data_IF_367466434622
#
_entry.id   IF_367466434622
#
_cell.length_a   1.000
_cell.length_b   1.000
_cell.length_c   1.000
_cell.angle_alpha   90.00
_cell.angle_beta   90.00
_cell.angle_gamma   90.00
#
_symmetry.space_group_name_H-M   'P 1'
#
loop_
_entity.id
_entity.type
_entity.pdbx_description
1 polymer ?
2 non-polymer ?
3 water ?
#
# COMPACT_ATOMS: atom_id res chain seq x y z
N UNK A 2 -14.40 -15.77 19.30
CA UNK A 2 -15.28 -14.71 18.72
C UNK A 2 -15.43 -13.58 19.75
N UNK A 3 -15.11 -13.84 21.04
CA UNK A 3 -15.24 -12.87 22.14
C UNK A 3 -14.55 -13.41 23.40
N UNK A 4 -13.72 -12.56 24.04
CA UNK A 4 -13.15 -12.80 25.37
C UNK A 4 -13.82 -11.85 26.37
N UNK A 5 -14.80 -12.37 27.13
CA UNK A 5 -15.67 -11.55 27.96
C UNK A 5 -14.84 -10.93 29.08
N UNK A 6 -15.17 -9.66 29.39
CA UNK A 6 -14.61 -8.94 30.52
C UNK A 6 -15.54 -9.09 31.73
N UNK A 7 -14.97 -9.65 32.81
CA UNK A 7 -15.64 -9.97 34.07
C UNK A 7 -15.02 -9.12 35.19
N UNK A 8 -15.84 -8.85 36.24
CA UNK A 8 -15.48 -8.04 37.39
C UNK A 8 -14.55 -8.79 38.36
N UNK A 9 -13.42 -8.19 38.81
CA UNK A 9 -12.78 -8.62 40.04
C UNK A 9 -13.67 -8.29 41.24
N UNK A 19 -6.46 -14.63 38.63
CA UNK A 19 -6.72 -13.55 37.64
C UNK A 19 -5.46 -13.27 36.81
N UNK A 20 -4.32 -13.01 37.47
CA UNK A 20 -3.07 -12.73 36.78
C UNK A 20 -2.44 -14.01 36.23
N UNK A 21 -2.95 -15.18 36.67
CA UNK A 21 -2.64 -16.46 36.06
C UNK A 21 -3.63 -16.74 34.92
N UNK A 22 -4.89 -16.31 35.08
CA UNK A 22 -5.89 -16.42 34.01
C UNK A 22 -5.47 -15.56 32.82
N UNK A 23 -5.06 -14.31 33.10
CA UNK A 23 -4.78 -13.35 32.05
C UNK A 23 -3.44 -13.70 31.41
N UNK A 24 -2.45 -14.15 32.19
CA UNK A 24 -1.17 -14.59 31.63
C UNK A 24 -1.32 -15.95 30.95
N UNK A 25 -2.37 -16.70 31.32
CA UNK A 25 -2.79 -17.89 30.60
C UNK A 25 -3.29 -17.55 29.21
N UNK A 26 -4.21 -16.59 29.14
CA UNK A 26 -4.77 -16.08 27.89
C UNK A 26 -3.67 -15.58 26.95
N UNK A 27 -2.72 -14.83 27.51
CA UNK A 27 -1.69 -14.20 26.72
C UNK A 27 -0.66 -15.21 26.24
N UNK A 28 -0.50 -16.30 26.98
CA UNK A 28 0.37 -17.37 26.52
C UNK A 28 -0.33 -18.08 25.36
N UNK A 29 -1.62 -18.38 25.51
CA UNK A 29 -2.41 -19.03 24.47
C UNK A 29 -2.41 -18.20 23.19
N UNK A 30 -2.59 -16.88 23.37
CA UNK A 30 -2.77 -15.95 22.28
C UNK A 30 -1.46 -15.77 21.52
N UNK A 31 -0.37 -15.60 22.27
CA UNK A 31 0.95 -15.50 21.66
C UNK A 31 1.19 -16.70 20.73
N UNK A 32 0.71 -17.89 21.15
CA UNK A 32 0.84 -19.15 20.42
C UNK A 32 0.17 -19.02 19.04
N UNK A 33 -1.11 -18.56 19.04
CA UNK A 33 -1.87 -18.41 17.81
C UNK A 33 -1.21 -17.37 16.90
N UNK A 34 -0.67 -16.27 17.46
CA UNK A 34 -0.02 -15.24 16.67
C UNK A 34 1.28 -15.75 16.04
N UNK A 35 1.98 -16.69 16.70
CA UNK A 35 3.17 -17.27 16.10
C UNK A 35 2.76 -18.16 14.91
N UNK A 36 1.64 -18.88 15.06
CA UNK A 36 1.13 -19.79 14.06
C UNK A 36 0.70 -18.97 12.84
N UNK A 37 -0.11 -17.93 13.10
CA UNK A 37 -0.63 -17.07 12.05
C UNK A 37 0.52 -16.41 11.29
N UNK A 38 1.54 -15.98 12.05
CA UNK A 38 2.67 -15.28 11.47
C UNK A 38 3.46 -16.22 10.54
N UNK A 39 3.54 -17.50 10.92
CA UNK A 39 4.21 -18.52 10.13
C UNK A 39 3.55 -18.72 8.76
N UNK A 40 2.21 -18.74 8.71
CA UNK A 40 1.48 -19.15 7.51
C UNK A 40 0.93 -17.96 6.72
N UNK A 41 1.25 -16.72 7.13
CA UNK A 41 0.66 -15.55 6.49
C UNK A 41 1.35 -15.24 5.17
N UNK A 42 0.57 -15.19 4.07
CA UNK A 42 1.09 -14.93 2.74
C UNK A 42 0.27 -13.91 1.93
N UNK A 43 -0.92 -13.50 2.38
CA UNK A 43 -1.89 -12.86 1.51
C UNK A 43 -1.85 -11.32 1.48
N UNK A 44 -1.29 -10.71 2.52
CA UNK A 44 -1.46 -9.28 2.72
C UNK A 44 -0.08 -8.66 2.74
N UNK A 45 0.03 -7.37 2.36
CA UNK A 45 1.32 -6.73 2.18
C UNK A 45 1.98 -6.18 3.44
N UNK A 46 2.06 -7.03 4.47
CA UNK A 46 2.64 -6.63 5.74
C UNK A 46 3.95 -7.38 5.98
N UNK A 47 5.03 -6.62 6.17
CA UNK A 47 6.31 -7.15 6.57
C UNK A 47 6.24 -7.58 8.03
N UNK A 48 6.46 -8.88 8.25
CA UNK A 48 6.24 -9.53 9.54
C UNK A 48 7.58 -9.80 10.22
N UNK A 49 8.66 -9.42 9.56
CA UNK A 49 9.99 -9.52 10.13
C UNK A 49 10.24 -8.18 10.82
N UNK A 50 9.76 -8.13 12.08
CA UNK A 50 9.81 -6.93 12.92
C UNK A 50 10.96 -7.11 13.90
N UNK A 51 11.93 -6.19 13.86
CA UNK A 51 13.07 -6.31 14.75
C UNK A 51 13.30 -4.96 15.45
N UNK A 52 12.46 -4.74 16.48
CA UNK A 52 12.34 -3.48 17.20
C UNK A 52 12.26 -3.77 18.71
N UNK A 53 12.87 -4.89 19.13
CA UNK A 53 12.80 -5.36 20.51
C UNK A 53 13.30 -4.32 21.53
N UNK A 54 14.44 -3.61 21.30
CA UNK A 54 14.84 -2.46 22.12
C UNK A 54 13.87 -1.28 22.33
N UNK A 55 13.00 -1.00 21.35
CA UNK A 55 12.04 0.10 21.43
C UNK A 55 10.87 -0.23 22.35
N UNK A 56 10.70 -1.51 22.71
CA UNK A 56 9.49 -1.98 23.39
C UNK A 56 9.40 -1.42 24.82
N UNK A 57 10.54 -1.06 25.41
CA UNK A 57 10.57 -0.32 26.66
C UNK A 57 9.71 0.95 26.64
N UNK A 58 9.64 1.62 25.47
CA UNK A 58 9.01 2.93 25.30
C UNK A 58 7.48 2.83 25.36
N UNK A 59 6.97 1.61 25.50
CA UNK A 59 5.54 1.31 25.60
C UNK A 59 5.07 1.74 26.99
N UNK A 60 6.02 2.14 27.85
CA UNK A 60 5.77 2.64 29.18
C UNK A 60 5.25 4.09 29.13
N UNK A 61 5.45 4.77 27.97
CA UNK A 61 5.09 6.18 27.80
C UNK A 61 3.90 6.37 26.87
N UNK A 62 3.07 7.36 27.24
CA UNK A 62 1.98 7.81 26.40
C UNK A 62 2.52 8.84 25.42
N UNK A 63 3.21 8.35 24.38
CA UNK A 63 3.79 9.24 23.37
C UNK A 63 2.70 9.66 22.37
N UNK A 64 2.66 10.98 22.13
CA UNK A 64 1.62 11.59 21.34
C UNK A 64 2.21 12.78 20.61
N UNK A 65 2.20 12.73 19.26
CA UNK A 65 2.75 13.78 18.42
C UNK A 65 1.66 14.76 18.00
N UNK A 66 0.52 14.68 18.67
CA UNK A 66 -0.52 15.70 18.71
C UNK A 66 -0.05 17.01 18.07
N UNK A 67 -0.61 17.35 16.90
CA UNK A 67 -0.33 18.59 16.19
C UNK A 67 0.69 18.40 15.06
N UNK A 68 1.21 19.54 14.59
CA UNK A 68 2.13 19.61 13.46
C UNK A 68 3.46 18.95 13.83
N UNK A 69 4.06 18.12 12.95
CA UNK A 69 5.39 17.58 13.25
C UNK A 69 6.47 18.68 13.43
N UNK A 70 6.27 19.84 12.79
CA UNK A 70 7.29 20.87 12.65
C UNK A 70 7.07 22.02 13.63
N UNK A 71 5.91 22.04 14.29
CA UNK A 71 5.58 22.99 15.35
C UNK A 71 5.25 22.18 16.59
N UNK A 72 6.17 22.23 17.57
CA UNK A 72 6.04 21.54 18.84
C UNK A 72 4.86 22.12 19.64
N UNK A 73 3.99 21.20 20.09
CA UNK A 73 2.88 21.52 20.97
C UNK A 73 3.39 21.53 22.41
N UNK A 74 2.55 22.00 23.34
CA UNK A 74 2.91 22.07 24.74
C UNK A 74 2.96 20.68 25.39
N UNK A 75 2.31 19.66 24.77
CA UNK A 75 2.42 18.28 25.24
C UNK A 75 3.82 17.77 24.94
N UNK A 76 4.59 17.50 26.00
CA UNK A 76 6.00 17.22 25.86
C UNK A 76 6.36 15.76 25.59
N UNK A 77 5.45 14.80 25.80
CA UNK A 77 5.80 13.40 25.63
C UNK A 77 5.59 13.01 24.16
N UNK A 78 6.58 13.35 23.32
CA UNK A 78 6.46 13.22 21.88
C UNK A 78 7.78 12.79 21.24
N UNK A 79 7.71 12.46 19.95
CA UNK A 79 8.83 11.90 19.21
C UNK A 79 9.09 12.72 17.96
N UNK A 80 8.81 14.04 17.98
CA UNK A 80 9.04 14.87 16.81
C UNK A 80 10.46 14.80 16.25
N UNK A 81 11.49 14.56 17.07
CA UNK A 81 12.87 14.53 16.55
C UNK A 81 12.97 13.35 15.60
N UNK A 82 12.40 12.21 16.00
CA UNK A 82 12.34 11.02 15.17
C UNK A 82 11.45 11.26 13.95
N UNK A 83 10.25 11.81 14.20
CA UNK A 83 9.27 11.95 13.14
C UNK A 83 9.83 12.82 12.02
N UNK A 84 10.37 13.97 12.41
CA UNK A 84 10.93 14.90 11.46
C UNK A 84 12.15 14.29 10.75
N UNK A 85 12.98 13.57 11.49
CA UNK A 85 14.02 12.77 10.86
C UNK A 85 13.52 11.93 9.68
N UNK A 86 12.40 11.23 9.91
CA UNK A 86 11.85 10.26 8.97
C UNK A 86 11.24 10.98 7.78
N UNK A 87 10.53 12.07 8.05
CA UNK A 87 9.90 12.82 6.98
C UNK A 87 10.98 13.39 6.07
N UNK A 88 12.10 13.81 6.65
CA UNK A 88 13.19 14.40 5.87
C UNK A 88 13.76 13.35 4.93
N UNK A 89 13.90 12.13 5.44
CA UNK A 89 14.40 11.02 4.65
C UNK A 89 13.46 10.74 3.47
N UNK A 90 12.16 10.82 3.74
CA UNK A 90 11.17 10.56 2.70
C UNK A 90 11.21 11.70 1.70
N UNK A 91 11.38 12.94 2.18
CA UNK A 91 11.46 14.06 1.25
C UNK A 91 12.67 13.91 0.31
N UNK A 92 13.80 13.50 0.86
CA UNK A 92 15.00 13.23 0.07
C UNK A 92 14.65 12.15 -0.95
N UNK A 93 14.09 11.02 -0.46
CA UNK A 93 13.69 9.90 -1.29
C UNK A 93 12.86 10.33 -2.48
N UNK A 94 11.91 11.25 -2.31
CA UNK A 94 11.00 11.63 -3.38
C UNK A 94 11.39 12.97 -4.01
N UNK A 95 12.62 13.41 -3.71
CA UNK A 95 13.21 14.60 -4.32
C UNK A 95 12.33 15.82 -4.12
N UNK A 96 12.10 16.17 -2.86
CA UNK A 96 11.56 17.48 -2.52
C UNK A 96 12.38 18.10 -1.37
N UNK A 97 12.64 19.41 -1.47
CA UNK A 97 13.61 20.04 -0.59
C UNK A 97 12.91 20.28 0.76
N UNK A 98 13.71 20.46 1.83
CA UNK A 98 13.23 20.83 3.15
C UNK A 98 12.15 21.93 3.07
N UNK A 99 12.34 22.99 2.29
CA UNK A 99 11.54 24.21 2.44
C UNK A 99 10.47 24.25 1.34
N UNK A 100 10.40 23.14 0.60
CA UNK A 100 9.33 22.95 -0.37
C UNK A 100 8.24 22.01 0.15
N UNK A 101 8.52 21.19 1.18
CA UNK A 101 7.63 20.09 1.55
C UNK A 101 7.04 20.20 2.96
N UNK A 102 5.88 19.56 3.12
CA UNK A 102 5.31 19.25 4.42
C UNK A 102 4.78 17.81 4.40
N UNK A 103 4.74 17.20 5.56
CA UNK A 103 4.13 15.89 5.66
C UNK A 103 4.05 15.45 7.11
N UNK A 104 3.58 14.21 7.30
CA UNK A 104 3.41 13.68 8.65
C UNK A 104 3.36 12.16 8.59
N UNK A 105 3.65 11.56 9.73
CA UNK A 105 3.46 10.14 9.91
C UNK A 105 2.01 9.86 10.34
N UNK A 106 1.30 9.11 9.48
CA UNK A 106 -0.11 8.81 9.59
C UNK A 106 -0.34 7.49 10.34
N UNK A 107 -1.61 7.10 10.43
CA UNK A 107 -2.03 5.82 10.99
C UNK A 107 -2.23 4.75 9.92
N UNK A 108 -1.92 5.05 8.65
CA UNK A 108 -1.89 4.05 7.62
C UNK A 108 -2.18 4.64 6.25
N UNK A 109 -2.24 3.76 5.25
CA UNK A 109 -2.39 4.16 3.87
C UNK A 109 -3.70 4.89 3.64
N UNK A 110 -4.75 4.51 4.40
CA UNK A 110 -6.05 5.13 4.25
C UNK A 110 -5.99 6.60 4.64
N UNK A 111 -5.30 6.91 5.75
CA UNK A 111 -5.20 8.29 6.18
C UNK A 111 -4.40 9.09 5.16
N UNK A 112 -3.32 8.52 4.61
CA UNK A 112 -2.53 9.20 3.58
C UNK A 112 -3.39 9.56 2.38
N UNK A 113 -4.26 8.63 1.96
CA UNK A 113 -5.19 8.86 0.86
C UNK A 113 -6.24 9.91 1.23
N UNK A 114 -6.80 9.84 2.43
CA UNK A 114 -7.80 10.82 2.84
C UNK A 114 -7.19 12.21 2.84
N UNK A 115 -5.95 12.31 3.29
CA UNK A 115 -5.29 13.60 3.38
C UNK A 115 -4.99 14.12 1.98
N UNK A 116 -4.36 13.27 1.16
CA UNK A 116 -3.95 13.67 -0.17
C UNK A 116 -5.14 14.11 -1.02
N UNK A 117 -6.24 13.37 -0.97
CA UNK A 117 -7.37 13.68 -1.81
C UNK A 117 -8.04 14.95 -1.32
N UNK A 118 -8.05 15.17 0.00
CA UNK A 118 -8.60 16.38 0.62
C UNK A 118 -7.78 17.60 0.22
N UNK A 119 -6.46 17.48 0.22
CA UNK A 119 -5.59 18.54 -0.29
C UNK A 119 -6.00 18.92 -1.71
N UNK A 120 -6.12 17.93 -2.59
CA UNK A 120 -6.51 18.17 -3.97
C UNK A 120 -7.85 18.88 -4.07
N UNK A 121 -8.82 18.52 -3.21
CA UNK A 121 -10.11 19.16 -3.23
C UNK A 121 -10.00 20.64 -2.84
N UNK A 122 -9.07 20.99 -1.97
CA UNK A 122 -8.99 22.36 -1.48
C UNK A 122 -8.28 23.22 -2.53
N UNK A 123 -7.33 22.63 -3.27
CA UNK A 123 -6.72 23.29 -4.41
C UNK A 123 -7.79 23.55 -5.46
N UNK A 124 -8.69 22.57 -5.69
CA UNK A 124 -9.71 22.65 -6.74
C UNK A 124 -11.06 22.18 -6.21
N UNK A 125 -11.80 23.04 -5.48
CA UNK A 125 -13.14 22.69 -4.99
C UNK A 125 -14.14 22.21 -6.03
N UNK A 126 -13.92 22.65 -7.28
CA UNK A 126 -14.76 22.32 -8.43
C UNK A 126 -14.18 21.12 -9.20
N UNK A 127 -12.95 20.72 -8.86
CA UNK A 127 -12.23 19.61 -9.47
C UNK A 127 -13.10 18.37 -9.65
N UNK A 128 -13.02 17.77 -10.84
CA UNK A 128 -13.50 16.40 -11.03
C UNK A 128 -12.38 15.47 -10.55
N UNK A 129 -12.77 14.41 -9.84
CA UNK A 129 -11.83 13.42 -9.31
C UNK A 129 -11.80 12.18 -10.21
N UNK A 130 -10.59 11.75 -10.54
CA UNK A 130 -10.37 10.61 -11.41
C UNK A 130 -9.48 9.59 -10.70
N UNK A 131 -9.89 8.33 -10.79
CA UNK A 131 -9.07 7.23 -10.30
C UNK A 131 -9.45 5.97 -11.08
N UNK A 132 -8.54 4.98 -11.12
CA UNK A 132 -8.82 3.76 -11.88
C UNK A 132 -9.81 2.84 -11.16
N UNK A 133 -10.41 1.94 -11.94
CA UNK A 133 -11.37 0.99 -11.44
C UNK A 133 -10.77 0.03 -10.42
N UNK A 134 -9.44 0.01 -10.28
CA UNK A 134 -8.76 -0.93 -9.39
C UNK A 134 -8.02 -0.18 -8.28
N UNK A 135 -8.51 1.03 -8.01
CA UNK A 135 -8.15 1.79 -6.83
C UNK A 135 -8.65 1.09 -5.59
N UNK A 136 -7.90 1.32 -4.50
CA UNK A 136 -8.25 0.82 -3.19
C UNK A 136 -9.55 1.45 -2.71
N UNK A 137 -10.26 0.73 -1.85
CA UNK A 137 -11.59 1.14 -1.41
C UNK A 137 -11.51 2.45 -0.63
N UNK A 138 -10.32 2.77 -0.09
CA UNK A 138 -10.10 4.00 0.65
C UNK A 138 -10.35 5.20 -0.25
N UNK A 139 -10.07 5.02 -1.56
CA UNK A 139 -10.08 6.13 -2.49
C UNK A 139 -11.52 6.54 -2.78
N UNK A 140 -12.39 5.54 -3.01
CA UNK A 140 -13.79 5.80 -3.31
C UNK A 140 -14.51 6.25 -2.05
N UNK A 141 -14.12 5.69 -0.90
CA UNK A 141 -14.57 6.15 0.41
C UNK A 141 -14.25 7.65 0.59
N UNK A 142 -13.00 8.05 0.34
CA UNK A 142 -12.63 9.46 0.42
C UNK A 142 -13.56 10.34 -0.42
N UNK A 143 -13.81 9.93 -1.68
CA UNK A 143 -14.60 10.73 -2.62
C UNK A 143 -16.02 10.92 -2.11
N UNK A 144 -16.58 9.86 -1.51
CA UNK A 144 -17.92 9.93 -0.95
C UNK A 144 -17.90 10.77 0.32
N UNK A 145 -16.90 10.59 1.17
CA UNK A 145 -16.82 11.38 2.40
C UNK A 145 -16.74 12.86 2.05
N UNK A 146 -16.05 13.18 0.97
CA UNK A 146 -15.75 14.56 0.65
C UNK A 146 -16.78 15.12 -0.32
N UNK A 147 -17.71 14.29 -0.78
CA UNK A 147 -18.72 14.70 -1.75
C UNK A 147 -18.05 15.23 -3.01
N UNK A 148 -17.15 14.43 -3.57
CA UNK A 148 -16.46 14.77 -4.79
C UNK A 148 -17.04 13.90 -5.91
N UNK A 149 -17.18 14.49 -7.11
CA UNK A 149 -17.62 13.74 -8.26
C UNK A 149 -16.45 12.87 -8.71
N UNK A 150 -16.70 11.55 -8.70
CA UNK A 150 -15.67 10.57 -8.99
C UNK A 150 -15.96 9.90 -10.34
N UNK A 151 -15.02 10.04 -11.27
CA UNK A 151 -15.09 9.40 -12.56
C UNK A 151 -14.13 8.21 -12.55
N UNK A 152 -14.67 6.98 -12.54
CA UNK A 152 -13.84 5.77 -12.58
C UNK A 152 -13.27 5.57 -13.98
N UNK A 153 -11.94 5.45 -14.03
CA UNK A 153 -11.22 5.28 -15.26
C UNK A 153 -10.94 3.79 -15.45
N UNK A 154 -11.08 3.34 -16.69
CA UNK A 154 -10.80 1.97 -17.03
C UNK A 154 -9.33 1.60 -16.80
N UNK A 155 -9.08 0.29 -16.90
CA UNK A 155 -7.84 -0.36 -16.52
C UNK A 155 -7.49 -1.36 -17.63
N UNK A 156 -6.21 -1.44 -17.97
CA UNK A 156 -5.70 -2.55 -18.77
C UNK A 156 -5.80 -3.87 -17.99
N UNK A 157 -5.54 -4.99 -18.69
CA UNK A 157 -5.71 -6.33 -18.16
C UNK A 157 -4.89 -6.44 -16.87
N UNK A 158 -3.71 -5.83 -16.85
CA UNK A 158 -2.73 -6.07 -15.80
C UNK A 158 -3.02 -5.18 -14.59
N UNK A 159 -3.93 -4.19 -14.77
CA UNK A 159 -4.45 -3.40 -13.68
C UNK A 159 -4.01 -1.93 -13.71
N UNK A 160 -3.04 -1.59 -14.56
CA UNK A 160 -2.66 -0.21 -14.87
C UNK A 160 -3.85 0.64 -15.31
N UNK A 161 -3.86 1.92 -14.93
CA UNK A 161 -4.89 2.82 -15.46
C UNK A 161 -4.73 2.86 -16.98
N UNK A 162 -5.87 2.95 -17.69
CA UNK A 162 -5.93 3.03 -19.14
C UNK A 162 -5.93 4.50 -19.56
N UNK A 163 -4.78 5.01 -20.04
CA UNK A 163 -4.61 6.44 -20.31
C UNK A 163 -5.35 6.89 -21.57
N UNK A 164 -5.79 5.94 -22.40
CA UNK A 164 -6.72 6.23 -23.49
C UNK A 164 -8.09 6.54 -22.92
N UNK A 165 -8.53 5.72 -21.96
CA UNK A 165 -9.83 5.95 -21.33
C UNK A 165 -9.79 7.21 -20.46
N UNK A 166 -8.63 7.43 -19.82
CA UNK A 166 -8.33 8.65 -19.08
C UNK A 166 -8.50 9.86 -19.99
N UNK A 167 -7.73 9.86 -21.10
CA UNK A 167 -7.82 10.89 -22.13
C UNK A 167 -9.28 11.16 -22.50
N UNK A 168 -10.01 10.11 -22.86
CA UNK A 168 -11.42 10.26 -23.24
C UNK A 168 -12.18 11.04 -22.18
N UNK A 169 -12.05 10.57 -20.92
CA UNK A 169 -12.78 11.11 -19.77
C UNK A 169 -12.38 12.56 -19.46
N UNK A 170 -11.06 12.85 -19.46
CA UNK A 170 -10.59 14.22 -19.38
C UNK A 170 -11.35 15.09 -20.39
N UNK A 171 -11.32 14.67 -21.67
CA UNK A 171 -11.81 15.47 -22.79
C UNK A 171 -13.29 15.81 -22.64
N UNK A 172 -14.09 15.02 -21.91
CA UNK A 172 -15.50 15.36 -21.71
C UNK A 172 -15.72 16.17 -20.43
N UNK A 173 -14.64 16.68 -19.80
CA UNK A 173 -14.73 17.58 -18.66
C UNK A 173 -13.58 18.59 -18.76
N UNK A 174 -13.43 19.13 -19.98
CA UNK A 174 -12.37 20.08 -20.33
C UNK A 174 -12.46 21.37 -19.49
N UNK A 175 -13.69 21.74 -19.11
CA UNK A 175 -13.97 22.99 -18.41
C UNK A 175 -13.33 22.99 -17.02
N UNK A 176 -13.41 21.86 -16.30
CA UNK A 176 -13.06 21.83 -14.89
C UNK A 176 -11.66 21.26 -14.67
N UNK A 177 -11.02 21.65 -13.52
CA UNK A 177 -9.75 21.07 -13.10
C UNK A 177 -9.86 19.56 -12.85
N UNK A 178 -8.71 18.91 -12.95
CA UNK A 178 -8.62 17.47 -12.74
C UNK A 178 -7.82 17.21 -11.45
N UNK A 179 -8.45 16.47 -10.52
CA UNK A 179 -7.77 15.85 -9.40
C UNK A 179 -7.61 14.35 -9.68
N UNK A 180 -6.38 13.86 -9.60
CA UNK A 180 -6.15 12.47 -9.96
C UNK A 180 -5.51 11.71 -8.80
N UNK A 181 -6.05 10.50 -8.54
CA UNK A 181 -5.34 9.49 -7.78
C UNK A 181 -4.73 8.47 -8.73
N UNK A 182 -3.41 8.23 -8.54
CA UNK A 182 -2.65 7.21 -9.22
C UNK A 182 -2.26 6.13 -8.22
N UNK A 183 -2.42 4.88 -8.65
CA UNK A 183 -2.11 3.72 -7.86
C UNK A 183 -0.70 3.23 -8.19
N UNK A 184 0.21 3.41 -7.23
CA UNK A 184 1.55 2.87 -7.34
C UNK A 184 1.56 1.53 -6.59
N UNK A 185 1.06 0.49 -7.29
CA UNK A 185 0.92 -0.84 -6.73
C UNK A 185 -0.53 -1.08 -6.28
N UNK A 186 -1.40 -1.42 -7.24
CA UNK A 186 -2.80 -1.70 -6.95
C UNK A 186 -2.89 -2.91 -6.02
N UNK A 187 -3.95 -2.89 -5.21
CA UNK A 187 -4.17 -3.90 -4.16
C UNK A 187 -4.12 -5.32 -4.72
N UNK A 188 -4.94 -5.61 -5.75
CA UNK A 188 -5.14 -6.99 -6.14
C UNK A 188 -4.00 -7.47 -7.02
N UNK A 189 -3.70 -6.71 -8.08
CA UNK A 189 -2.83 -7.17 -9.15
C UNK A 189 -1.41 -6.60 -9.07
N UNK A 190 -1.20 -5.57 -8.25
CA UNK A 190 0.14 -5.05 -8.08
C UNK A 190 0.58 -4.23 -9.30
N UNK A 191 -0.38 -3.60 -9.96
CA UNK A 191 -0.06 -2.76 -11.10
C UNK A 191 0.43 -1.40 -10.63
N UNK A 192 1.20 -0.74 -11.50
CA UNK A 192 1.72 0.62 -11.27
C UNK A 192 1.20 1.51 -12.40
N UNK A 193 0.33 2.46 -12.03
CA UNK A 193 -0.14 3.48 -12.96
C UNK A 193 1.07 4.26 -13.49
N UNK A 194 1.00 4.58 -14.78
CA UNK A 194 2.06 5.26 -15.52
C UNK A 194 1.96 6.76 -15.27
N UNK A 195 2.69 7.22 -14.26
CA UNK A 195 2.73 8.62 -13.86
C UNK A 195 3.04 9.48 -15.08
N UNK A 196 4.16 9.16 -15.73
CA UNK A 196 4.68 9.92 -16.87
C UNK A 196 3.63 10.00 -17.98
N UNK A 197 2.96 8.88 -18.28
CA UNK A 197 2.00 8.89 -19.38
C UNK A 197 0.74 9.67 -18.99
N UNK A 198 0.34 9.57 -17.71
CA UNK A 198 -0.81 10.33 -17.21
C UNK A 198 -0.52 11.83 -17.34
N UNK A 199 0.71 12.22 -16.96
CA UNK A 199 1.10 13.62 -17.00
C UNK A 199 1.09 14.09 -18.46
N UNK A 200 1.78 13.37 -19.34
CA UNK A 200 1.71 13.64 -20.77
C UNK A 200 0.25 13.77 -21.25
N UNK A 201 -0.63 12.86 -20.85
CA UNK A 201 -2.00 12.86 -21.34
C UNK A 201 -2.73 14.14 -20.95
N UNK A 202 -2.47 14.60 -19.71
CA UNK A 202 -3.02 15.84 -19.19
C UNK A 202 -2.54 17.02 -20.04
N UNK A 203 -1.24 17.06 -20.32
CA UNK A 203 -0.62 18.16 -21.05
C UNK A 203 -1.24 18.23 -22.46
N UNK A 204 -1.34 17.09 -23.15
CA UNK A 204 -1.82 17.11 -24.53
C UNK A 204 -3.35 17.16 -24.59
N UNK A 205 -4.02 17.18 -23.43
CA UNK A 205 -5.46 17.42 -23.39
C UNK A 205 -5.77 18.86 -23.01
N UNK A 206 -4.70 19.66 -22.78
CA UNK A 206 -4.85 21.09 -22.56
C UNK A 206 -4.77 21.51 -21.09
N UNK A 207 -4.55 20.54 -20.17
CA UNK A 207 -4.39 20.82 -18.75
C UNK A 207 -2.93 21.17 -18.45
N UNK A 208 -2.73 22.40 -18.00
CA UNK A 208 -1.43 22.79 -17.51
C UNK A 208 -1.37 22.49 -16.02
N UNK A 209 -0.14 22.47 -15.50
CA UNK A 209 0.18 22.05 -14.15
C UNK A 209 -0.80 22.62 -13.12
N UNK A 210 -1.28 23.83 -13.40
CA UNK A 210 -2.03 24.60 -12.42
C UNK A 210 -3.53 24.38 -12.65
N UNK A 211 -3.89 23.32 -13.38
CA UNK A 211 -5.28 22.89 -13.45
C UNK A 211 -5.43 21.38 -13.23
N UNK A 212 -4.39 20.73 -12.67
CA UNK A 212 -4.53 19.38 -12.17
C UNK A 212 -3.70 19.20 -10.90
N UNK A 213 -4.17 18.26 -10.05
CA UNK A 213 -3.49 17.83 -8.83
C UNK A 213 -3.45 16.31 -8.86
N UNK A 214 -2.26 15.73 -8.61
CA UNK A 214 -2.11 14.28 -8.56
C UNK A 214 -1.69 13.83 -7.15
N UNK A 215 -2.42 12.85 -6.64
CA UNK A 215 -1.95 12.11 -5.49
C UNK A 215 -1.47 10.72 -5.91
N UNK A 216 -0.34 10.29 -5.39
CA UNK A 216 0.14 8.93 -5.59
C UNK A 216 -0.13 8.09 -4.34
N UNK A 217 -1.01 7.08 -4.51
CA UNK A 217 -1.23 6.09 -3.47
C UNK A 217 -0.17 5.02 -3.65
N UNK A 218 0.86 5.04 -2.79
CA UNK A 218 1.94 4.10 -2.89
C UNK A 218 2.05 3.20 -1.67
N UNK A 219 0.91 2.74 -1.15
CA UNK A 219 0.85 2.11 0.15
C UNK A 219 1.97 1.08 0.34
N UNK A 220 2.09 0.12 -0.59
CA UNK A 220 3.22 -0.80 -0.59
C UNK A 220 4.35 -0.33 -1.52
N UNK A 221 4.07 -0.17 -2.82
CA UNK A 221 5.13 -0.06 -3.83
C UNK A 221 5.76 1.33 -3.96
N UNK A 222 5.10 2.40 -3.49
CA UNK A 222 5.75 3.70 -3.42
C UNK A 222 7.03 3.67 -2.58
N UNK A 223 7.07 2.82 -1.54
CA UNK A 223 8.29 2.65 -0.78
C UNK A 223 9.32 1.91 -1.63
N UNK A 224 8.88 0.85 -2.32
CA UNK A 224 9.81 -0.05 -2.96
C UNK A 224 10.38 0.54 -4.25
N UNK A 225 9.56 1.28 -5.00
CA UNK A 225 9.98 1.64 -6.34
C UNK A 225 11.31 2.43 -6.36
N UNK A 226 11.56 3.41 -5.46
CA UNK A 226 12.81 4.18 -5.52
C UNK A 226 14.09 3.34 -5.40
N UNK A 227 13.96 2.09 -4.97
CA UNK A 227 15.14 1.27 -4.79
C UNK A 227 15.50 0.49 -6.05
N UNK A 228 14.67 0.61 -7.08
CA UNK A 228 14.96 0.05 -8.39
C UNK A 228 15.54 1.16 -9.27
N UNK A 229 16.22 0.76 -10.34
CA UNK A 229 16.78 1.71 -11.29
C UNK A 229 15.77 2.12 -12.36
N UNK A 230 14.51 1.66 -12.28
CA UNK A 230 13.59 1.73 -13.40
C UNK A 230 12.19 2.13 -12.94
N UNK A 231 11.26 2.21 -13.90
CA UNK A 231 9.85 2.43 -13.61
C UNK A 231 9.54 3.93 -13.66
N UNK A 232 8.25 4.35 -13.60
CA UNK A 232 7.90 5.78 -13.53
C UNK A 232 8.31 6.35 -12.17
N UNK A 233 9.54 6.87 -12.10
CA UNK A 233 10.11 7.46 -10.89
C UNK A 233 9.10 8.39 -10.24
N UNK A 234 9.03 8.27 -8.89
CA UNK A 234 8.21 9.13 -8.05
C UNK A 234 9.10 10.28 -7.58
N UNK A 235 8.80 11.47 -8.08
CA UNK A 235 9.64 12.61 -7.78
C UNK A 235 8.77 13.86 -7.88
N UNK A 236 9.00 14.79 -6.95
CA UNK A 236 8.26 16.03 -7.01
C UNK A 236 8.90 16.99 -8.02
N UNK A 237 10.01 16.56 -8.66
CA UNK A 237 10.47 17.24 -9.88
C UNK A 237 9.39 17.12 -10.96
N UNK A 238 8.53 16.10 -10.91
CA UNK A 238 7.36 16.09 -11.76
C UNK A 238 6.22 16.79 -11.04
N UNK A 239 5.15 17.19 -11.76
CA UNK A 239 4.01 17.85 -11.13
C UNK A 239 2.99 16.93 -10.42
N UNK A 240 3.49 16.15 -9.45
CA UNK A 240 2.63 15.48 -8.48
C UNK A 240 2.45 16.39 -7.27
N UNK A 241 1.33 16.17 -6.55
CA UNK A 241 0.90 16.95 -5.39
C UNK A 241 1.31 16.32 -4.06
N UNK A 242 1.16 14.98 -3.95
CA UNK A 242 1.30 14.25 -2.69
C UNK A 242 1.53 12.77 -2.97
N UNK A 243 2.28 12.16 -2.04
CA UNK A 243 2.58 10.74 -2.08
C UNK A 243 2.39 10.19 -0.67
N UNK A 244 1.61 9.08 -0.52
CA UNK A 244 1.56 8.30 0.72
C UNK A 244 2.09 6.88 0.56
N UNK A 245 2.71 6.39 1.63
CA UNK A 245 3.04 5.00 1.76
C UNK A 245 2.58 4.54 3.15
N UNK A 246 2.51 3.22 3.32
CA UNK A 246 2.18 2.59 4.59
C UNK A 246 3.45 2.05 5.22
N UNK A 247 3.66 2.37 6.50
CA UNK A 247 4.86 1.93 7.20
C UNK A 247 4.83 0.47 7.64
N UNK A 248 3.65 -0.03 7.99
CA UNK A 248 3.46 -1.43 8.37
C UNK A 248 3.40 -2.39 7.16
N UNK A 250 5.77 -2.32 3.67
CA UNK A 250 7.13 -2.76 3.36
C UNK A 250 8.09 -2.64 4.55
N UNK A 251 8.12 -1.51 5.27
CA UNK A 251 9.15 -1.31 6.28
C UNK A 251 8.88 -2.22 7.48
N UNK A 252 7.60 -2.38 7.81
CA UNK A 252 7.19 -3.22 8.92
C UNK A 252 7.09 -2.41 10.20
N UNK A 253 5.93 -2.55 10.87
CA UNK A 253 5.67 -1.83 12.10
C UNK A 253 4.63 -2.62 12.89
N UNK A 254 4.80 -2.84 14.22
CA UNK A 254 3.79 -3.53 15.00
C UNK A 254 2.37 -2.97 14.81
N UNK A 255 2.24 -1.63 14.76
CA UNK A 255 0.98 -0.95 14.51
C UNK A 255 0.95 -0.33 13.11
N UNK A 256 -0.23 -0.28 12.47
CA UNK A 256 -0.35 0.46 11.22
C UNK A 256 0.12 1.92 11.35
N UNK A 257 0.83 2.35 10.32
CA UNK A 257 1.28 3.72 10.20
C UNK A 257 1.53 4.02 8.73
N UNK A 258 1.91 5.27 8.45
CA UNK A 258 2.22 5.69 7.09
C UNK A 258 2.98 7.01 7.07
N UNK A 259 3.36 7.41 5.86
CA UNK A 259 4.03 8.67 5.64
C UNK A 259 3.30 9.33 4.48
N UNK A 260 2.86 10.58 4.71
CA UNK A 260 2.21 11.41 3.71
C UNK A 260 3.12 12.61 3.48
N UNK A 261 3.45 12.90 2.22
CA UNK A 261 4.33 14.01 1.91
C UNK A 261 3.72 14.79 0.76
N UNK A 262 3.53 16.10 1.00
CA UNK A 262 3.01 17.01 0.01
C UNK A 262 3.93 18.24 -0.09
N UNK A 263 3.52 19.13 -1.00
CA UNK A 263 4.17 20.41 -1.23
C UNK A 263 3.63 21.39 -0.19
N UNK A 264 4.55 22.15 0.43
CA UNK A 264 4.22 23.10 1.48
C UNK A 264 3.13 24.09 1.08
N UNK A 265 3.16 24.55 -0.17
CA UNK A 265 2.20 25.54 -0.63
C UNK A 265 0.79 24.95 -0.55
N UNK A 266 0.70 23.63 -0.72
CA UNK A 266 -0.56 22.90 -0.68
C UNK A 266 -1.17 22.80 0.73
N UNK A 267 -0.34 22.79 1.79
CA UNK A 267 -0.84 22.52 3.13
C UNK A 267 -1.52 23.74 3.74
N UNK A 268 -1.28 24.97 3.24
CA UNK A 268 -1.76 26.20 3.89
C UNK A 268 -3.29 26.21 3.99
N UNK A 269 -3.97 25.66 2.97
CA UNK A 269 -5.42 25.62 2.92
C UNK A 269 -6.04 24.71 3.99
N UNK A 270 -5.29 23.69 4.51
CA UNK A 270 -5.76 22.79 5.55
C UNK A 270 -5.30 23.25 6.94
N UNK A 271 -4.15 23.93 7.01
CA UNK A 271 -3.51 24.20 8.28
C UNK A 271 -4.19 25.37 9.00
N UNK A 272 -4.66 25.11 10.22
CA UNK A 272 -5.22 26.12 11.11
C UNK A 272 -4.51 26.10 12.46
N UNK A 273 -4.33 27.26 13.08
CA UNK A 273 -3.77 27.34 14.42
C UNK A 273 -4.79 26.77 15.40
N UNK A 274 -4.30 26.08 16.45
CA UNK A 274 -5.15 25.62 17.55
C UNK A 274 -4.49 26.09 18.83
N UNK A 275 -5.14 27.05 19.52
CA UNK A 275 -4.45 27.76 20.58
C UNK A 275 -4.10 26.81 21.73
N UNK A 276 -5.00 25.87 22.10
CA UNK A 276 -4.82 25.05 23.30
C UNK A 276 -3.70 24.00 23.11
N UNK A 277 -3.30 23.72 21.85
CA UNK A 277 -2.16 22.87 21.54
C UNK A 277 -0.85 23.66 21.50
N UNK A 278 -0.89 24.97 21.19
CA UNK A 278 0.28 25.74 20.73
C UNK A 278 0.93 25.03 19.53
N UNK A 279 0.06 24.61 18.59
CA UNK A 279 0.49 23.99 17.35
C UNK A 279 -0.57 24.26 16.29
N UNK A 280 -0.37 23.72 15.09
CA UNK A 280 -1.34 23.84 14.01
C UNK A 280 -1.96 22.46 13.72
N UNK A 281 -3.22 22.49 13.23
CA UNK A 281 -3.91 21.31 12.79
C UNK A 281 -3.98 21.31 11.25
N UNK A 282 -3.21 20.41 10.63
CA UNK A 282 -3.25 20.23 9.19
C UNK A 282 -3.28 18.73 8.86
N UNK A 283 -3.64 17.93 9.88
CA UNK A 283 -3.72 16.49 9.79
C UNK A 283 -5.19 16.08 9.79
N UNK A 284 -5.49 14.86 9.33
CA UNK A 284 -6.82 14.27 9.49
C UNK A 284 -7.10 14.05 10.99
N UNK A 285 -6.06 13.57 11.68
CA UNK A 285 -6.09 13.20 13.08
C UNK A 285 -5.78 14.41 13.95
N UNK A 286 -6.00 14.21 15.26
CA UNK A 286 -5.53 15.10 16.32
C UNK A 286 -4.38 14.44 17.05
N UNK A 287 -4.68 13.70 18.14
CA UNK A 287 -3.68 12.85 18.78
C UNK A 287 -3.09 11.92 17.71
N UNK A 288 -1.75 11.80 17.72
CA UNK A 288 -1.02 10.98 16.76
C UNK A 288 -0.01 10.09 17.48
N UNK A 289 0.08 8.87 16.94
CA UNK A 289 1.00 7.85 17.38
C UNK A 289 2.43 8.39 17.25
N UNK A 290 3.11 8.38 18.41
CA UNK A 290 4.49 8.83 18.53
C UNK A 290 5.48 7.69 18.73
N UNK A 291 5.02 6.45 18.72
CA UNK A 291 5.94 5.33 18.76
C UNK A 291 6.33 4.91 17.35
N UNK A 292 5.37 4.95 16.42
CA UNK A 292 5.62 4.74 15.00
C UNK A 292 6.83 5.50 14.48
N UNK A 293 6.94 6.83 14.72
CA UNK A 293 8.05 7.60 14.20
C UNK A 293 9.40 7.03 14.68
N UNK A 294 9.42 6.55 15.91
CA UNK A 294 10.66 6.03 16.48
C UNK A 294 11.01 4.73 15.78
N UNK A 295 9.98 3.90 15.64
CA UNK A 295 10.12 2.59 15.02
C UNK A 295 10.63 2.75 13.60
N UNK A 296 10.06 3.67 12.83
CA UNK A 296 10.46 3.83 11.44
C UNK A 296 11.86 4.46 11.37
N UNK A 297 12.17 5.36 12.30
CA UNK A 297 13.49 5.96 12.38
C UNK A 297 14.52 4.87 12.64
N UNK A 298 14.23 4.03 13.61
CA UNK A 298 15.13 2.94 13.95
C UNK A 298 15.46 2.13 12.70
N UNK A 299 14.43 1.86 11.89
CA UNK A 299 14.57 0.94 10.78
C UNK A 299 15.39 1.61 9.68
N UNK A 300 15.08 2.87 9.40
CA UNK A 300 15.76 3.58 8.33
C UNK A 300 17.27 3.68 8.62
N UNK A 301 17.62 3.80 9.91
CA UNK A 301 18.99 4.01 10.35
C UNK A 301 19.79 2.72 10.29
N UNK A 302 19.20 1.62 10.77
CA UNK A 302 19.83 0.32 10.80
C UNK A 302 20.11 -0.22 9.40
N UNK A 303 19.26 0.10 8.42
CA UNK A 303 19.29 -0.58 7.14
C UNK A 303 19.74 0.37 6.05
N UNK A 304 19.28 1.61 6.08
CA UNK A 304 19.65 2.58 5.08
C UNK A 304 19.14 2.21 3.70
N UNK A 305 19.35 3.12 2.74
CA UNK A 305 18.98 2.92 1.34
C UNK A 305 19.52 1.59 0.82
N UNK A 306 20.70 1.15 1.28
CA UNK A 306 21.30 -0.06 0.73
C UNK A 306 20.72 -1.33 1.36
N UNK A 307 20.33 -1.29 2.64
CA UNK A 307 19.62 -2.41 3.26
C UNK A 307 18.22 -2.61 2.66
N UNK A 308 17.53 -1.50 2.36
CA UNK A 308 16.16 -1.54 1.83
C UNK A 308 16.22 -2.04 0.40
N UNK A 309 17.18 -1.55 -0.37
CA UNK A 309 17.36 -1.98 -1.75
C UNK A 309 17.52 -3.51 -1.81
N UNK A 310 18.32 -4.05 -0.89
CA UNK A 310 18.58 -5.46 -0.90
C UNK A 310 17.27 -6.22 -0.67
N UNK A 311 16.56 -5.79 0.37
CA UNK A 311 15.29 -6.38 0.79
C UNK A 311 14.26 -6.30 -0.33
N UNK A 312 14.19 -5.15 -1.03
CA UNK A 312 13.28 -5.03 -2.15
C UNK A 312 13.67 -6.04 -3.22
N UNK A 313 14.96 -6.16 -3.53
CA UNK A 313 15.41 -6.98 -4.65
C UNK A 313 15.13 -8.45 -4.33
N UNK A 314 15.34 -8.86 -3.08
CA UNK A 314 15.10 -10.23 -2.71
C UNK A 314 13.61 -10.58 -2.85
N UNK A 315 12.73 -9.62 -2.55
CA UNK A 315 11.29 -9.83 -2.58
C UNK A 315 10.85 -9.96 -4.04
N UNK A 316 11.41 -9.15 -4.94
CA UNK A 316 11.05 -9.30 -6.34
C UNK A 316 11.52 -10.66 -6.87
N UNK A 317 12.68 -11.11 -6.39
CA UNK A 317 13.22 -12.38 -6.81
C UNK A 317 12.33 -13.52 -6.31
N UNK A 318 11.95 -13.45 -5.03
CA UNK A 318 11.11 -14.47 -4.43
C UNK A 318 9.71 -14.50 -5.07
N UNK A 319 9.23 -13.37 -5.58
CA UNK A 319 7.96 -13.33 -6.28
C UNK A 319 8.09 -14.03 -7.65
N UNK A 320 9.16 -13.67 -8.37
CA UNK A 320 9.53 -14.28 -9.64
C UNK A 320 9.56 -15.80 -9.48
N UNK A 321 10.24 -16.23 -8.42
CA UNK A 321 10.36 -17.64 -8.12
C UNK A 321 8.99 -18.24 -7.92
N UNK A 322 8.14 -17.63 -7.10
CA UNK A 322 6.85 -18.27 -6.82
C UNK A 322 6.06 -18.39 -8.12
N UNK A 323 5.96 -17.31 -8.90
CA UNK A 323 5.26 -17.33 -10.17
C UNK A 323 5.74 -18.49 -11.05
N UNK A 324 7.07 -18.55 -11.26
CA UNK A 324 7.68 -19.58 -12.10
C UNK A 324 7.21 -20.97 -11.68
N UNK A 325 7.29 -21.29 -10.39
CA UNK A 325 6.93 -22.59 -9.90
C UNK A 325 5.44 -22.88 -10.12
N UNK A 326 4.59 -21.85 -10.02
CA UNK A 326 3.15 -22.01 -10.27
C UNK A 326 2.90 -22.34 -11.74
N UNK A 327 3.54 -21.64 -12.69
CA UNK A 327 3.34 -21.90 -14.11
C UNK A 327 3.83 -23.29 -14.50
N UNK A 328 5.02 -23.62 -13.99
CA UNK A 328 5.55 -24.97 -13.98
C UNK A 328 4.51 -25.97 -13.52
N UNK A 329 3.77 -25.67 -12.45
CA UNK A 329 2.74 -26.58 -11.95
C UNK A 329 1.43 -26.44 -12.75
N UNK A 330 1.47 -25.68 -13.86
CA UNK A 330 0.30 -25.42 -14.69
C UNK A 330 -0.80 -24.71 -13.92
N UNK A 331 -0.42 -23.78 -13.01
CA UNK A 331 -1.36 -22.93 -12.28
C UNK A 331 -1.25 -21.54 -12.87
N UNK A 332 -2.40 -21.03 -13.34
CA UNK A 332 -2.51 -19.68 -13.85
C UNK A 332 -1.93 -18.72 -12.81
N UNK A 333 -1.06 -17.82 -13.25
CA UNK A 333 -0.37 -16.91 -12.35
C UNK A 333 0.25 -15.77 -13.16
N UNK A 334 0.27 -14.58 -12.56
CA UNK A 334 0.83 -13.39 -13.19
C UNK A 334 1.59 -12.60 -12.13
N UNK A 335 2.67 -11.92 -12.57
CA UNK A 335 3.44 -10.99 -11.77
C UNK A 335 3.81 -9.79 -12.64
N UNK A 336 3.34 -8.59 -12.28
CA UNK A 336 3.67 -7.39 -13.04
C UNK A 336 5.17 -7.11 -12.87
N UNK A 337 5.75 -6.28 -13.74
CA UNK A 337 7.20 -6.04 -13.73
C UNK A 337 7.68 -5.36 -12.44
N UNK A 338 6.84 -4.46 -11.90
CA UNK A 338 7.22 -3.62 -10.77
C UNK A 338 6.35 -4.04 -9.58
N UNK A 339 6.57 -5.26 -9.07
CA UNK A 339 5.59 -5.89 -8.20
C UNK A 339 6.23 -7.00 -7.39
N UNK A 340 5.72 -7.20 -6.18
CA UNK A 340 6.03 -8.39 -5.40
C UNK A 340 4.74 -9.19 -5.20
N UNK A 341 3.70 -8.87 -5.99
CA UNK A 341 2.42 -9.55 -5.79
C UNK A 341 2.15 -10.46 -6.98
N UNK A 342 1.97 -11.74 -6.60
CA UNK A 342 1.77 -12.89 -7.47
C UNK A 342 0.30 -13.26 -7.43
N UNK A 343 -0.39 -12.92 -8.54
CA UNK A 343 -1.80 -13.18 -8.74
C UNK A 343 -1.87 -14.59 -9.28
N UNK A 344 -2.81 -15.40 -8.80
CA UNK A 344 -2.91 -16.75 -9.31
C UNK A 344 -4.31 -17.31 -9.07
N UNK A 345 -4.60 -18.44 -9.72
CA UNK A 345 -5.89 -19.09 -9.66
C UNK A 345 -6.31 -19.23 -8.20
N UNK A 346 -7.51 -18.75 -7.88
CA UNK A 346 -7.99 -18.78 -6.51
C UNK A 346 -8.16 -20.23 -6.06
N UNK A 347 -7.46 -20.70 -4.99
CA UNK A 347 -7.69 -22.02 -4.44
C UNK A 347 -9.19 -22.27 -4.20
N UNK A 348 -9.65 -23.45 -4.61
CA UNK A 348 -11.04 -23.82 -4.48
C UNK A 348 -11.33 -24.10 -2.99
N UNK A 349 -10.39 -24.74 -2.29
CA UNK A 349 -10.48 -25.06 -0.87
C UNK A 349 -10.34 -23.80 0.01
N UNK A 350 -11.43 -23.39 0.65
CA UNK A 350 -11.41 -22.13 1.36
C UNK A 350 -10.83 -22.30 2.77
N UNK A 351 -10.70 -23.55 3.27
CA UNK A 351 -9.87 -23.79 4.45
C UNK A 351 -8.39 -23.57 4.12
N UNK A 352 -8.00 -23.82 2.86
CA UNK A 352 -6.62 -23.61 2.44
C UNK A 352 -6.36 -22.11 2.35
N UNK A 353 -7.29 -21.39 1.72
CA UNK A 353 -7.28 -19.93 1.69
C UNK A 353 -7.15 -19.34 3.11
N UNK A 354 -7.88 -19.89 4.09
CA UNK A 354 -7.87 -19.34 5.44
C UNK A 354 -6.56 -19.68 6.14
N UNK A 355 -5.93 -20.80 5.78
CA UNK A 355 -4.72 -21.24 6.46
C UNK A 355 -3.51 -20.39 6.07
N UNK A 356 -3.43 -20.03 4.78
CA UNK A 356 -2.35 -19.20 4.27
C UNK A 356 -2.76 -17.73 4.14
N UNK A 357 -3.98 -17.42 4.58
CA UNK A 357 -4.45 -16.07 4.83
C UNK A 357 -4.37 -15.32 3.52
N UNK A 358 -4.89 -15.98 2.48
CA UNK A 358 -4.84 -15.45 1.12
C UNK A 358 -5.94 -14.43 0.92
N UNK A 359 -5.61 -13.37 0.16
CA UNK A 359 -6.59 -12.41 -0.29
C UNK A 359 -7.07 -12.86 -1.66
N UNK A 360 -8.38 -12.70 -1.90
CA UNK A 360 -9.09 -13.29 -3.00
C UNK A 360 -10.00 -12.26 -3.64
N UNK A 361 -10.05 -12.26 -4.96
CA UNK A 361 -11.08 -11.52 -5.67
C UNK A 361 -11.52 -12.30 -6.91
N UNK A 362 -12.81 -12.65 -6.96
CA UNK A 362 -13.36 -13.42 -8.07
C UNK A 362 -12.62 -14.74 -8.20
N UNK A 363 -11.99 -14.96 -9.36
CA UNK A 363 -11.19 -16.16 -9.58
C UNK A 363 -9.71 -15.99 -9.25
N UNK A 364 -9.32 -14.80 -8.78
CA UNK A 364 -7.93 -14.55 -8.39
C UNK A 364 -7.76 -14.72 -6.88
N UNK A 365 -6.60 -15.24 -6.49
CA UNK A 365 -6.03 -15.02 -5.17
C UNK A 365 -4.71 -14.31 -5.38
N UNK A 366 -4.03 -13.95 -4.29
CA UNK A 366 -2.67 -13.45 -4.44
C UNK A 366 -1.83 -13.70 -3.20
N UNK A 367 -0.51 -13.76 -3.47
CA UNK A 367 0.53 -13.83 -2.46
C UNK A 367 1.34 -12.57 -2.60
N UNK A 368 1.62 -11.92 -1.46
CA UNK A 368 2.52 -10.78 -1.45
C UNK A 368 3.77 -11.17 -0.69
N UNK A 369 4.87 -11.02 -1.42
CA UNK A 369 6.17 -11.51 -1.00
C UNK A 369 6.83 -10.38 -0.24
N UNK A 370 6.56 -10.39 1.07
CA UNK A 370 7.15 -9.45 2.01
C UNK A 370 8.49 -10.02 2.53
N UNK A 371 9.38 -9.18 3.10
CA UNK A 371 10.69 -9.67 3.57
C UNK A 371 10.64 -10.97 4.38
N UNK A 372 9.56 -11.19 5.14
CA UNK A 372 9.44 -12.39 5.96
C UNK A 372 9.22 -13.64 5.10
N UNK A 373 8.86 -13.46 3.82
CA UNK A 373 8.39 -14.55 2.98
C UNK A 373 9.59 -15.12 2.24
N UNK A 374 10.02 -16.31 2.74
CA UNK A 374 11.23 -16.97 2.30
C UNK A 374 10.88 -18.05 1.28
N UNK A 375 11.95 -18.48 0.59
CA UNK A 375 11.86 -19.57 -0.38
C UNK A 375 11.38 -20.87 0.30
N UNK A 376 11.95 -21.13 1.48
CA UNK A 376 11.56 -22.27 2.30
C UNK A 376 10.03 -22.23 2.50
N UNK A 377 9.47 -21.06 2.83
CA UNK A 377 8.05 -20.93 3.14
C UNK A 377 7.18 -21.08 1.88
N UNK A 378 7.67 -20.52 0.77
CA UNK A 378 6.98 -20.63 -0.49
C UNK A 378 6.92 -22.10 -0.93
N UNK A 379 8.00 -22.85 -0.68
CA UNK A 379 8.05 -24.27 -1.01
C UNK A 379 7.03 -25.02 -0.20
N UNK A 380 6.96 -24.76 1.12
CA UNK A 380 5.96 -25.41 1.97
C UNK A 380 4.58 -25.24 1.35
N UNK A 381 4.32 -24.00 0.90
CA UNK A 381 3.05 -23.52 0.36
C UNK A 381 2.69 -24.25 -0.93
N UNK A 382 3.64 -24.21 -1.89
CA UNK A 382 3.49 -24.87 -3.19
C UNK A 382 3.25 -26.37 -3.06
N UNK A 383 4.05 -27.03 -2.22
CA UNK A 383 3.90 -28.45 -1.97
C UNK A 383 2.46 -28.72 -1.52
N UNK A 384 1.91 -27.88 -0.63
CA UNK A 384 0.54 -28.09 -0.18
C UNK A 384 -0.45 -27.77 -1.30
N UNK A 385 -0.18 -26.72 -2.07
CA UNK A 385 -1.14 -26.27 -3.06
C UNK A 385 -1.27 -27.35 -4.14
N UNK A 386 -0.13 -27.77 -4.70
CA UNK A 386 -0.11 -28.75 -5.77
C UNK A 386 -0.81 -30.04 -5.31
N UNK A 387 -0.50 -30.53 -4.11
CA UNK A 387 -1.13 -31.71 -3.54
C UNK A 387 -2.66 -31.59 -3.54
N UNK A 388 -3.22 -30.53 -2.96
CA UNK A 388 -4.66 -30.44 -2.81
C UNK A 388 -5.33 -30.17 -4.16
N UNK A 389 -4.67 -29.39 -5.03
CA UNK A 389 -5.22 -28.98 -6.30
C UNK A 389 -5.56 -30.21 -7.15
N UNK A 390 -4.76 -31.28 -7.01
CA UNK A 390 -5.01 -32.51 -7.76
C UNK A 390 -6.42 -33.04 -7.53
N UNK A 391 -7.04 -32.72 -6.38
CA UNK A 391 -8.39 -33.19 -6.04
C UNK A 391 -9.52 -32.30 -6.59
N UNK A 392 -9.21 -31.15 -7.21
CA UNK A 392 -10.24 -30.13 -7.40
C UNK A 392 -10.88 -30.22 -8.79
N UNK A 393 -10.08 -30.54 -9.82
CA UNK A 393 -10.51 -30.35 -11.21
C UNK A 393 -10.44 -31.66 -12.03
N UNK A 394 -10.02 -32.77 -11.38
CA UNK A 394 -9.86 -34.08 -12.00
C UNK A 394 -11.22 -34.78 -12.19
N UNK A 395 -11.16 -36.10 -12.55
CA UNK A 395 -12.30 -36.95 -12.86
C UNK A 395 -13.26 -36.17 -13.77
N UNK A 396 -14.57 -36.25 -13.49
CA UNK A 396 -15.58 -35.67 -14.36
C UNK A 396 -15.88 -34.21 -14.01
N UNK A 397 -15.17 -33.70 -12.99
CA UNK A 397 -15.35 -32.34 -12.47
C UNK A 397 -14.83 -31.30 -13.48
N UNK A 398 -15.05 -30.02 -13.16
CA UNK A 398 -15.18 -28.95 -14.16
C UNK A 398 -13.92 -28.77 -15.01
N UNK A 399 -12.71 -28.79 -14.42
CA UNK A 399 -11.54 -28.23 -15.07
C UNK A 399 -11.25 -26.82 -14.56
N UNK A 400 -9.97 -26.37 -14.46
CA UNK A 400 -9.66 -25.07 -13.84
C UNK A 400 -10.46 -23.88 -14.40
N UNK A 401 -10.76 -22.82 -13.60
CA UNK A 401 -11.37 -21.60 -14.14
C UNK A 401 -10.42 -20.93 -15.13
N UNK A 402 -10.99 -20.09 -16.01
CA UNK A 402 -10.21 -19.28 -16.92
C UNK A 402 -9.90 -17.92 -16.28
N UNK A 403 -8.61 -17.61 -16.09
CA UNK A 403 -8.22 -16.30 -15.57
C UNK A 403 -7.82 -15.33 -16.69
N UNK A 404 -8.00 -15.68 -17.97
CA UNK A 404 -7.57 -14.81 -19.05
C UNK A 404 -8.19 -13.42 -18.96
N UNK A 405 -9.49 -13.27 -18.62
CA UNK A 405 -10.08 -11.93 -18.50
C UNK A 405 -9.39 -11.05 -17.44
N UNK A 406 -8.79 -11.69 -16.42
CA UNK A 406 -8.23 -11.01 -15.26
C UNK A 406 -6.73 -10.78 -15.42
N UNK A 407 -6.00 -11.73 -16.01
CA UNK A 407 -4.55 -11.66 -15.97
C UNK A 407 -3.93 -11.80 -17.37
N UNK A 408 -4.75 -12.01 -18.40
CA UNK A 408 -4.26 -12.25 -19.75
C UNK A 408 -4.11 -13.75 -20.04
N UNK A 409 -4.39 -14.10 -21.30
CA UNK A 409 -4.47 -15.48 -21.74
C UNK A 409 -3.08 -16.09 -21.80
N UNK A 410 -2.08 -15.20 -21.94
CA UNK A 410 -0.67 -15.58 -21.86
C UNK A 410 -0.34 -16.14 -20.47
N UNK A 411 -1.09 -15.70 -19.43
CA UNK A 411 -0.82 -16.11 -18.05
C UNK A 411 -1.81 -17.17 -17.56
N UNK A 412 -2.84 -17.46 -18.35
CA UNK A 412 -3.83 -18.45 -17.97
C UNK A 412 -3.41 -19.87 -18.37
N UNK A 413 -3.67 -20.84 -17.47
CA UNK A 413 -3.32 -22.24 -17.74
C UNK A 413 -4.56 -23.13 -17.65
N UNK A 414 -5.73 -22.60 -18.04
CA UNK A 414 -6.91 -23.45 -18.09
C UNK A 414 -6.79 -24.43 -19.26
N UNK A 415 -7.79 -25.30 -19.40
CA UNK A 415 -7.76 -26.37 -20.38
C UNK A 415 -7.60 -25.82 -21.79
N UNK A 416 -8.01 -24.58 -21.96
CA UNK A 416 -7.95 -23.93 -23.26
C UNK A 416 -6.63 -23.17 -23.43
N UNK A 417 -6.30 -22.25 -22.51
CA UNK A 417 -5.21 -21.29 -22.71
C UNK A 417 -3.84 -21.94 -22.49
N UNK A 418 -3.78 -23.04 -21.75
CA UNK A 418 -2.51 -23.72 -21.57
C UNK A 418 -1.98 -24.26 -22.91
N UNK A 419 -2.88 -24.45 -23.88
CA UNK A 419 -2.52 -25.07 -25.15
C UNK A 419 -1.64 -24.11 -25.95
N UNK A 420 -2.09 -22.84 -26.03
CA UNK A 420 -1.41 -21.72 -26.68
C UNK A 420 -0.02 -21.39 -26.10
N UNK A 421 0.41 -22.02 -24.98
CA UNK A 421 1.80 -21.96 -24.51
C UNK A 421 2.40 -23.37 -24.60
#
# INVERSE_FOLDING_TARGET
TTSLTITEPDVDDDSTSDMEAFMAGVLVRYRKTLIEKTKYHLGYPFNLDLDYGPLAELQHFAINNLGDPFIESNYGVHSRQFEVGVLDWFARLWEIEQKEYWGYITNGGTEGNLHGILIGREVFPDGIFYTSRESHYSIFKAARMYRMECVKVGTLINGEIDCADFKAKLLSNKDKPAIINLNIGTTVKGAVDDIDLVIQTLEECGFSHDRFYIHCDGALFGFMMPFLNRGPKITFKKPIGSVSVSGHXFMGCPTPCGVQITRLEHINALSRNVEYLASRDATITGSRNGHSPIILWYALNRKGFKGFQKEVQKCLRNAHYLKDRLREAGISAMLNELSSTVVFERPLDEEFVRRWQLACEGNMAHVIVMPNVTIEKLDEFLNELVQKRANWYNDGKAGPPCLAPDIGSENCDCDLHKLKH
#
